data_IF_779411480328
#
_entry.id   IF_779411480328
#
_cell.length_a   1.000
_cell.length_b   1.000
_cell.length_c   1.000
_cell.angle_alpha   90.00
_cell.angle_beta   90.00
_cell.angle_gamma   90.00
#
_symmetry.space_group_name_H-M   'P 1'
#
loop_
_entity.id
_entity.type
_entity.pdbx_description
1 polymer ?
#
# COMPACT_ATOMS: atom_id res chain seq x y z
N UNK A 1 -18.18 -7.04 3.56
CA UNK A 1 -17.13 -7.97 3.99
C UNK A 1 -15.88 -7.08 4.62
N UNK A 2 -15.45 -7.17 5.41
CA UNK A 2 -14.66 -5.84 5.92
C UNK A 2 -12.93 -6.18 5.55
N UNK A 3 -12.05 -5.86 5.61
CA UNK A 3 -10.88 -5.78 4.57
C UNK A 3 -10.05 -6.47 6.07
N UNK A 4 -10.08 -6.44 6.89
CA UNK A 4 -9.92 -6.84 8.23
C UNK A 4 -9.74 -8.34 8.00
N UNK A 5 -10.82 -9.29 7.59
CA UNK A 5 -11.04 -10.91 7.43
C UNK A 5 -10.00 -11.38 6.85
N UNK A 6 -9.41 -10.48 5.58
CA UNK A 6 -8.39 -11.10 4.50
C UNK A 6 -7.17 -10.57 4.58
N UNK A 7 -6.70 -9.63 4.39
CA UNK A 7 -5.37 -9.16 4.73
C UNK A 7 -4.36 -9.45 6.13
N UNK A 8 -3.61 -10.58 6.47
CA UNK A 8 -3.19 -10.04 7.70
C UNK A 8 -2.50 -8.21 7.91
N UNK A 9 -2.79 -8.26 9.73
CA UNK A 9 -2.39 -6.97 9.92
C UNK A 9 -0.70 -6.67 9.82
N UNK A 10 -0.16 -5.95 9.28
CA UNK A 10 1.55 -5.58 9.10
C UNK A 10 2.03 -5.25 10.32
N UNK A 11 2.85 -5.77 10.45
CA UNK A 11 3.78 -5.69 12.38
C UNK A 11 4.86 -5.43 12.02
N UNK A 12 5.38 -4.83 10.72
CA UNK A 12 7.04 -4.98 10.24
C UNK A 12 7.84 -6.29 10.24
N UNK A 13 7.65 -7.18 10.79
CA UNK A 13 7.52 -8.29 10.82
C UNK A 13 7.64 -9.41 9.64
N UNK A 14 6.32 -8.98 9.13
CA UNK A 14 5.86 -9.98 8.13
C UNK A 14 5.46 -9.36 6.96
N UNK A 15 6.39 -8.31 6.39
CA UNK A 15 6.61 -7.56 5.44
C UNK A 15 5.85 -8.55 4.27
N UNK A 16 7.27 -9.91 3.56
CA UNK A 16 6.66 -10.52 2.29
C UNK A 16 5.40 -10.72 2.89
N UNK A 17 4.65 -11.47 3.96
CA UNK A 17 3.69 -12.10 3.66
C UNK A 17 2.01 -11.13 3.13
N UNK A 18 2.40 -9.84 4.38
CA UNK A 18 1.35 -8.74 4.41
C UNK A 18 1.27 -8.04 2.53
N UNK A 19 2.92 -7.99 2.22
CA UNK A 19 2.64 -7.36 0.66
C UNK A 19 1.88 -8.51 -0.24
N UNK A 20 2.26 -9.70 0.01
CA UNK A 20 1.89 -10.86 -0.95
C UNK A 20 -0.03 -10.48 -1.29
N UNK A 21 -0.20 -10.35 0.22
CA UNK A 21 -1.87 -10.68 -0.03
C UNK A 21 -2.27 -9.37 -0.11
N UNK A 22 -1.78 -8.18 0.02
CA UNK A 22 -2.24 -6.91 0.03
C UNK A 22 -2.12 -6.41 -1.90
N UNK A 23 -1.04 -7.06 -2.47
CA UNK A 23 -0.93 -7.08 -4.06
C UNK A 23 -2.17 -7.95 -4.36
N UNK A 24 -2.61 -9.27 -3.98
CA UNK A 24 -3.36 -10.10 -4.19
C UNK A 24 -5.09 -9.43 -4.15
N UNK A 25 -5.01 -8.74 -3.19
CA UNK A 25 -6.43 -8.49 -2.74
C UNK A 25 -6.59 -7.16 -4.23
N UNK A 26 -5.67 -6.57 -3.99
CA UNK A 26 -5.54 -4.95 -4.98
C UNK A 26 -5.76 -5.49 -6.33
N UNK A 27 -5.03 -6.58 -6.62
CA UNK A 27 -5.70 -7.21 -7.74
C UNK A 27 -7.15 -7.50 -8.57
N UNK A 28 -7.49 -8.28 -7.13
CA UNK A 28 -8.61 -8.79 -7.00
C UNK A 28 -9.76 -7.52 -7.12
N UNK A 29 -9.50 -6.34 -6.84
CA UNK A 29 -9.92 -4.59 -6.72
C UNK A 29 -9.83 -3.98 -8.36
N UNK A 30 -8.90 -4.83 -9.33
CA UNK A 30 -8.65 -4.08 -9.95
C UNK A 30 -7.92 -2.92 -10.28
N UNK A 31 -7.17 -2.76 -8.52
CA UNK A 31 -6.45 -0.75 -8.20
C UNK A 31 -5.38 -0.91 -8.50
N UNK A 32 -4.64 -2.52 -8.96
CA UNK A 32 -2.83 -2.86 -8.64
C UNK A 32 -1.72 -1.71 -9.16
N UNK A 33 -2.50 -1.20 -10.26
CA UNK A 33 -1.91 0.45 -11.07
C UNK A 33 -1.48 1.43 -10.13
N UNK A 34 -2.21 1.25 -9.00
CA UNK A 34 -1.92 1.93 -8.25
C UNK A 34 -1.14 2.04 -7.48
N UNK A 35 -0.06 1.09 -7.44
CA UNK A 35 0.66 1.15 -6.71
C UNK A 35 1.90 1.12 -7.48
N UNK A 36 1.82 0.82 -9.03
CA UNK A 36 2.80 0.93 -9.89
C UNK A 36 3.10 2.38 -10.17
N UNK A 37 4.49 2.92 -10.06
CA UNK A 37 5.42 4.31 -10.14
C UNK A 37 5.42 4.28 -11.77
N UNK A 38 5.36 3.67 -12.55
CA UNK A 38 5.37 3.33 -14.17
C UNK A 38 4.11 4.01 -14.93
N UNK A 39 2.88 3.93 -13.91
CA UNK A 39 1.76 4.31 -14.17
C UNK A 39 1.68 5.51 -14.25
N UNK A 40 1.60 6.88 -14.78
CA UNK A 40 1.17 7.95 -15.31
C UNK A 40 -0.02 8.72 -14.07
N UNK A 41 0.05 9.55 -13.75
CA UNK A 41 -1.01 10.44 -12.79
C UNK A 41 -2.12 11.15 -13.77
N UNK A 42 -3.38 11.25 -14.29
CA UNK A 42 -3.58 11.89 -15.41
C UNK A 42 -3.76 12.99 -15.03
N UNK A 43 -3.69 14.06 -16.03
CA UNK A 43 -3.70 15.40 -15.79
C UNK A 43 -5.18 16.37 -16.62
N UNK A 44 -5.77 15.02 -17.03
CA UNK A 44 -7.32 15.48 -17.51
C UNK A 44 -7.92 15.71 -15.85
N UNK A 45 -8.52 16.86 -15.08
CA UNK A 45 -9.20 17.17 -14.16
C UNK A 45 -10.56 15.95 -13.99
N UNK A 46 -10.94 15.78 -15.35
CA UNK A 46 -11.72 14.82 -15.00
C UNK A 46 -11.44 13.12 -14.75
N UNK A 47 -10.51 12.80 -15.24
CA UNK A 47 -10.14 11.76 -15.34
C UNK A 47 -9.09 11.82 -13.86
N UNK A 48 -8.41 12.93 -13.76
CA UNK A 48 -7.97 13.25 -11.97
C UNK A 48 -8.74 12.63 -10.82
N UNK A 49 -9.81 13.44 -10.48
CA UNK A 49 -11.20 13.17 -10.00
C UNK A 49 -11.32 11.88 -9.61
N UNK A 50 -11.43 10.87 -10.69
CA UNK A 50 -11.39 9.85 -10.94
C UNK A 50 -11.17 9.01 -9.97
N UNK A 51 -9.45 9.18 -10.77
CA UNK A 51 -8.24 8.55 -10.20
C UNK A 51 -8.03 8.68 -8.63
N UNK A 52 -8.02 10.46 -8.42
CA UNK A 52 -8.25 10.52 -7.12
C UNK A 52 -8.86 9.51 -5.46
N UNK A 53 -10.46 9.45 -6.14
CA UNK A 53 -10.80 8.42 -5.45
C UNK A 53 -10.74 7.09 -5.37
N UNK A 54 -10.11 6.65 -6.81
CA UNK A 54 -9.31 5.40 -6.55
C UNK A 54 -8.30 4.87 -5.61
N UNK A 55 -6.96 6.14 -5.63
CA UNK A 55 -6.68 5.90 -4.82
C UNK A 55 -6.32 6.73 -3.13
N UNK A 56 -7.68 7.23 -2.92
CA UNK A 56 -8.17 7.26 -1.92
C UNK A 56 -8.21 6.12 -1.15
N UNK A 57 -9.17 5.39 -1.77
CA UNK A 57 -9.60 3.58 -1.41
C UNK A 57 -8.42 2.88 -1.09
N UNK A 58 -7.15 3.05 -1.97
CA UNK A 58 -6.46 2.23 -1.58
C UNK A 58 -5.34 2.73 -0.40
N UNK A 59 -5.34 4.08 -0.36
CA UNK A 59 -4.66 4.95 0.77
C UNK A 59 -5.65 4.18 2.35
N UNK A 60 -6.96 4.35 2.08
CA UNK A 60 -7.60 3.97 3.00
C UNK A 60 -7.66 2.42 3.67
N UNK A 61 -7.30 1.42 2.57
CA UNK A 61 -6.87 -0.03 3.09
C UNK A 61 -5.50 -0.26 3.50
N UNK A 62 -4.82 0.52 2.78
CA UNK A 62 -3.04 0.93 3.88
C UNK A 62 -3.10 1.05 4.95
N UNK A 63 -4.06 1.79 5.55
CA UNK A 63 -4.39 2.55 6.47
C UNK A 63 -5.12 1.04 7.57
N UNK A 64 -6.11 0.71 6.96
CA UNK A 64 -6.79 -0.33 7.95
C UNK A 64 -5.58 -1.94 8.01
N UNK A 65 -4.42 -1.86 7.36
CA UNK A 65 -3.57 -3.12 6.99
C UNK A 65 -2.90 -3.23 8.10
N UNK A 66 -2.12 -1.54 8.20
CA UNK A 66 -1.08 -1.18 8.94
C UNK A 66 -1.14 -1.39 10.75
N UNK A 67 -0.19 -1.67 11.50
CA UNK A 67 -0.43 -0.88 12.60
C UNK A 67 0.31 0.34 13.07
N UNK A 68 -0.76 0.91 13.83
CA UNK A 68 -1.03 2.29 13.72
C UNK A 68 0.27 2.91 14.23
N UNK A 69 1.09 2.62 14.86
CA UNK A 69 2.39 2.66 15.05
C UNK A 69 3.34 3.14 14.10
N UNK A 70 3.32 1.90 12.90
CA UNK A 70 3.96 1.95 11.75
C UNK A 70 3.59 3.14 10.58
N UNK A 71 2.08 3.18 10.44
CA UNK A 71 1.31 4.15 10.32
C UNK A 71 1.63 6.06 10.36
N UNK A 72 2.59 6.31 11.34
CA UNK A 72 2.83 7.45 11.85
C UNK A 72 3.88 8.24 10.58
N UNK A 73 4.57 7.56 10.01
CA UNK A 73 5.30 7.57 9.16
C UNK A 73 5.22 7.97 7.44
N UNK A 74 3.45 7.31 7.58
CA UNK A 74 2.86 7.94 6.24
C UNK A 74 2.45 8.60 5.96
N UNK A 75 1.83 9.50 6.75
CA UNK A 75 1.30 10.94 7.16
C UNK A 75 1.42 11.56 5.66
N UNK A 76 2.82 11.55 5.72
CA UNK A 76 3.67 13.06 4.67
C UNK A 76 3.58 12.50 3.78
N UNK A 77 3.00 11.38 2.86
CA UNK A 77 2.13 10.82 1.56
C UNK A 77 0.71 11.06 1.18
N UNK A 78 1.20 11.49 -0.03
CA UNK A 78 -0.54 11.98 -0.46
C UNK A 78 -0.98 11.09 -1.45
N UNK A 79 -0.14 9.64 -2.07
CA UNK A 79 -0.87 8.79 -2.56
C UNK A 79 -0.21 7.56 -2.43
N UNK A 80 -1.43 6.93 -2.86
CA UNK A 80 -0.92 5.29 -2.43
C UNK A 80 0.35 4.61 -3.41
N UNK A 81 1.23 4.89 -4.37
CA UNK A 81 2.14 4.98 -4.59
C UNK A 81 3.66 5.21 -3.99
N UNK A 82 3.33 6.39 -3.51
CA UNK A 82 4.29 6.94 -2.41
C UNK A 82 4.25 6.05 -1.35
N UNK A 83 3.69 5.77 -0.37
CA UNK A 83 3.02 5.31 0.55
C UNK A 83 3.58 3.75 0.17
N UNK A 84 3.47 3.35 -0.41
CA UNK A 84 3.69 2.03 -0.97
C UNK A 84 5.65 1.67 -0.92
N UNK A 85 5.86 2.56 -1.88
CA UNK A 85 7.30 2.81 -2.14
C UNK A 85 7.86 3.18 -0.67
N UNK A 86 7.34 3.50 0.22
CA UNK A 86 8.38 4.05 1.16
C UNK A 86 8.25 2.98 2.09
N UNK A 87 7.01 1.97 2.05
CA UNK A 87 6.93 0.59 3.09
C UNK A 87 7.72 -0.19 1.99
N UNK A 88 8.13 -0.52 1.01
CA UNK A 88 8.82 -1.20 0.60
C UNK A 88 10.17 -0.68 0.71
N UNK A 89 11.00 0.07 0.89
CA UNK A 89 12.18 0.93 0.88
C UNK A 89 12.79 0.45 2.34
N UNK A 90 11.74 0.40 3.08
CA UNK A 90 12.20 0.73 4.77
C UNK A 90 12.37 -1.12 4.79
N UNK A 91 11.01 -1.90 4.71
CA UNK A 91 11.06 -3.39 5.10
C UNK A 91 11.64 -4.28 4.36
N UNK A 92 12.03 -4.11 2.90
CA UNK A 92 12.50 -5.11 2.07
C UNK A 92 13.50 -5.70 2.52
N UNK A 93 14.78 -4.41 3.00
CA UNK A 93 16.02 -4.87 3.38
C UNK A 93 15.92 -5.82 4.38
N UNK A 94 14.90 -6.30 5.73
CA UNK A 94 15.84 -6.23 7.23
C UNK A 94 15.47 -7.49 7.37
N UNK A 95 14.98 -8.59 6.51
CA UNK A 95 14.70 -10.24 6.72
C UNK A 95 16.15 -11.32 6.17
N UNK A 96 16.87 -10.88 5.60
CA UNK A 96 18.11 -11.44 5.23
C UNK A 96 19.18 -11.21 5.68
N UNK A 97 19.54 -10.01 6.57
CA UNK A 97 21.26 -9.56 7.37
C UNK A 97 20.76 -10.49 8.42
N UNK A 98 19.90 -11.05 9.18
CA UNK A 98 19.93 -11.82 10.84
C UNK A 98 19.83 -13.00 10.26
N UNK A 99 20.56 -13.51 9.84
CA UNK A 99 21.59 -14.64 9.60
C UNK A 99 22.92 -14.96 10.11
N UNK A 100 23.32 -15.01 11.22
CA UNK A 100 25.01 -15.19 11.75
C UNK A 100 24.88 -16.11 13.01
#
# INVERSE_FOLDING_TARGET
MSIENTIVRFTSKNFPTWKFQFKIFLKGKELSNHMNSSVRVPTDDKEFAQWEVKDTKVISWLWGTIEPHLGTNLRCFTTAQAMWDYLHRIYHQDHSARKF
#
